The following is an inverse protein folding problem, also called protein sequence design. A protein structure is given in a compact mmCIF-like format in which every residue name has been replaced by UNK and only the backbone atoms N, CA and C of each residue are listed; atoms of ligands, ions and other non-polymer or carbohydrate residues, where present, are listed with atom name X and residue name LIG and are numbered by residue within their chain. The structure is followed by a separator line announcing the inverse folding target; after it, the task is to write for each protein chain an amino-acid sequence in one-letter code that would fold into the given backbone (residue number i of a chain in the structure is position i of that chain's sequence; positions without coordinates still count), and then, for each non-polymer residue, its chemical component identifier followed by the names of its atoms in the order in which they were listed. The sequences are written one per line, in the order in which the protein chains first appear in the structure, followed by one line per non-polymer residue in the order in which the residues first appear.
data_IF_913160217924
#
_entry.id   IF_913160217924
#
_cell.length_a   1.000
_cell.length_b   1.000
_cell.length_c   1.000
_cell.angle_alpha   90.00
_cell.angle_beta   90.00
_cell.angle_gamma   90.00
#
_symmetry.space_group_name_H-M   'P 1'
#
loop_
_entity.id
_entity.type
_entity.pdbx_description
1 polymer ?
#
# COMPACT_ATOMS: atom_id res chain seq x y z
N UNK A 1 22.11 -29.45 -1.41
CA UNK A 1 21.18 -29.31 -2.69
C UNK A 1 20.27 -28.19 -2.59
N UNK A 2 19.89 -27.36 -2.62
CA UNK A 2 18.63 -26.17 -2.56
C UNK A 2 18.17 -26.70 -3.41
N UNK A 3 16.45 -27.00 -3.34
CA UNK A 3 15.59 -27.05 -4.18
C UNK A 3 15.10 -26.05 -4.97
N UNK A 4 14.84 -26.43 -6.37
CA UNK A 4 13.85 -25.14 -7.36
C UNK A 4 12.82 -24.26 -6.40
N UNK A 5 12.16 -24.63 -5.41
CA UNK A 5 11.86 -24.09 -5.13
C UNK A 5 11.94 -23.33 -3.95
N UNK A 6 12.72 -23.35 -3.64
CA UNK A 6 13.70 -22.68 -2.31
C UNK A 6 14.68 -21.62 -3.09
N UNK A 7 14.99 -21.85 -4.12
CA UNK A 7 15.78 -20.83 -4.75
C UNK A 7 14.64 -19.73 -5.58
N UNK A 8 13.81 -20.36 -5.78
CA UNK A 8 12.50 -19.25 -6.05
C UNK A 8 12.26 -18.42 -4.91
N UNK A 9 11.53 -19.20 -3.62
CA UNK A 9 11.78 -18.02 -2.46
C UNK A 9 12.32 -16.85 -2.57
N UNK A 10 13.67 -17.35 -2.18
CA UNK A 10 15.06 -16.41 -2.44
C UNK A 10 14.91 -15.57 -2.82
N UNK A 11 14.26 -15.74 -4.20
CA UNK A 11 14.51 -14.71 -5.60
C UNK A 11 13.11 -13.55 -4.88
N UNK A 12 12.20 -14.30 -4.61
CA UNK A 12 11.00 -13.56 -4.14
C UNK A 12 11.27 -12.46 -2.81
N UNK A 13 12.22 -12.75 -2.03
CA UNK A 13 12.81 -12.05 -1.01
C UNK A 13 12.99 -10.77 -0.92
N UNK A 14 13.48 -10.05 -1.56
CA UNK A 14 13.74 -8.61 -2.22
C UNK A 14 12.53 -7.78 -2.27
N UNK A 15 11.06 -8.23 -3.30
CA UNK A 15 10.00 -7.66 -3.45
C UNK A 15 9.36 -8.39 -2.64
N UNK A 16 9.16 -9.09 -1.21
CA UNK A 16 8.48 -9.48 -0.44
C UNK A 16 8.56 -8.03 0.75
N UNK A 17 10.06 -8.10 0.80
CA UNK A 17 10.23 -7.39 1.93
C UNK A 17 10.07 -5.77 1.73
N UNK A 18 10.41 -5.08 0.39
CA UNK A 18 10.16 -3.97 -0.50
C UNK A 18 7.90 -3.51 -0.04
N UNK A 19 7.68 -4.37 -0.75
CA UNK A 19 6.04 -5.07 0.07
C UNK A 19 5.63 -4.83 1.50
N UNK A 20 6.40 -5.42 2.21
CA UNK A 20 5.98 -5.28 3.72
C UNK A 20 6.54 -3.66 4.10
N UNK A 21 7.64 -3.32 3.99
CA UNK A 21 8.23 -2.17 4.54
C UNK A 21 7.49 -0.67 4.05
N UNK A 22 6.51 -0.56 2.89
CA UNK A 22 5.46 0.39 2.47
C UNK A 22 4.22 -0.25 3.34
N UNK A 23 3.73 -1.13 3.90
CA UNK A 23 2.77 -1.61 4.76
C UNK A 23 3.38 -1.22 6.03
N UNK A 24 3.98 -1.45 6.91
CA UNK A 24 4.75 -1.48 8.04
C UNK A 24 5.66 -0.17 8.56
N UNK A 25 6.10 0.18 7.51
CA UNK A 25 6.88 1.69 7.85
C UNK A 25 8.06 1.43 8.84
N UNK A 26 7.81 0.06 9.18
CA UNK A 26 9.18 -0.12 10.35
C UNK A 26 10.29 -1.41 9.50
N UNK A 27 11.45 -0.65 8.98
CA UNK A 27 11.73 -2.20 8.42
C UNK A 27 12.81 -3.24 9.42
N UNK A 28 12.21 -3.64 10.83
CA UNK A 28 12.60 -4.65 11.27
C UNK A 28 11.04 -5.07 11.64
N UNK A 29 9.89 -4.80 11.41
CA UNK A 29 8.96 -5.53 12.06
C UNK A 29 8.75 -6.17 10.28
N UNK A 30 8.96 -5.41 8.82
CA UNK A 30 9.00 -5.68 7.65
C UNK A 30 10.01 -7.05 7.57
N UNK A 31 11.01 -7.09 7.98
CA UNK A 31 12.25 -8.17 7.96
C UNK A 31 11.61 -9.52 8.56
N UNK A 32 10.88 -9.17 9.46
CA UNK A 32 10.53 -10.71 10.58
C UNK A 32 9.17 -10.70 9.68
N UNK A 33 8.23 -9.80 9.06
CA UNK A 33 6.81 -10.67 8.80
C UNK A 33 7.40 -11.25 7.50
N UNK A 34 8.65 -10.99 6.98
CA UNK A 34 8.82 -11.65 5.51
C UNK A 34 9.74 -13.09 6.11
N UNK A 35 10.72 -13.02 6.87
CA UNK A 35 11.19 -14.55 7.88
C UNK A 35 10.01 -15.12 7.94
N UNK A 36 8.78 -14.79 8.76
CA UNK A 36 7.68 -15.49 9.19
C UNK A 36 7.49 -16.34 8.00
N UNK A 37 7.01 -15.41 6.55
CA UNK A 37 6.66 -15.70 5.44
C UNK A 37 6.93 -16.89 4.96
N UNK A 38 8.33 -16.96 4.50
CA UNK A 38 9.14 -17.48 4.07
C UNK A 38 9.04 -19.00 4.81
N UNK A 39 9.43 -18.72 6.22
CA UNK A 39 9.31 -20.40 6.78
C UNK A 39 7.84 -20.94 6.97
N UNK A 40 7.18 -20.02 6.95
CA UNK A 40 5.41 -20.41 6.74
C UNK A 40 5.38 -21.33 5.33
N UNK A 41 5.62 -20.55 4.28
CA UNK A 41 6.36 -21.18 3.04
C UNK A 41 6.64 -22.39 2.70
N UNK A 42 7.85 -22.56 3.47
CA UNK A 42 8.90 -23.66 3.60
C UNK A 42 7.94 -24.66 4.25
N UNK A 43 7.09 -24.78 5.50
CA UNK A 43 6.41 -25.80 6.12
C UNK A 43 5.30 -26.15 5.50
N UNK A 44 4.52 -25.20 4.60
CA UNK A 44 3.89 -25.02 3.80
C UNK A 44 3.78 -25.75 2.36
N UNK A 45 4.95 -26.40 2.13
CA UNK A 45 5.37 -26.07 0.66
C UNK A 45 4.46 -28.11 0.01
N UNK A 46 4.53 -28.57 0.67
CA UNK A 46 3.54 -29.67 0.08
C UNK A 46 2.36 -29.63 0.01
N UNK A 47 1.30 -28.15 0.76
CA UNK A 47 0.21 -28.05 0.52
C UNK A 47 0.05 -27.23 -0.64
N UNK A 48 1.19 -26.51 -1.09
CA UNK A 48 0.98 -25.96 -2.37
C UNK A 48 1.04 -26.85 -3.56
N UNK A 49 -0.36 -26.85 -4.37
CA UNK A 49 -0.97 -27.38 -5.02
C UNK A 49 -0.48 -26.82 -6.33
N UNK A 50 0.24 -26.41 -6.63
CA UNK A 50 0.34 -25.32 -7.47
C UNK A 50 -0.76 -24.75 -8.99
N UNK A 51 -1.90 -24.73 -8.00
CA UNK A 51 -3.08 -24.03 -8.53
C UNK A 51 -2.77 -22.33 -8.92
N UNK A 52 -1.74 -21.79 -8.46
CA UNK A 52 -1.48 -20.35 -8.86
C UNK A 52 -0.10 -20.22 -8.62
N UNK A 53 0.38 -19.21 -8.82
CA UNK A 53 1.71 -18.64 -9.54
C UNK A 53 2.43 -19.19 -7.32
N UNK A 54 3.34 -19.43 -7.52
CA UNK A 54 3.85 -19.45 -5.90
C UNK A 54 4.63 -17.87 -5.55
N UNK A 55 4.47 -17.10 -6.54
CA UNK A 55 4.37 -15.41 -5.82
C UNK A 55 3.33 -15.32 -5.31
N UNK A 56 1.87 -15.19 -5.92
CA UNK A 56 0.50 -15.17 -5.44
C UNK A 56 0.36 -15.73 -4.34
N UNK A 57 0.72 -17.18 -4.08
CA UNK A 57 0.80 -17.82 -2.73
C UNK A 57 1.53 -17.52 -1.86
N UNK A 58 2.82 -16.97 -1.80
CA UNK A 58 3.96 -16.22 -0.90
C UNK A 58 3.04 -14.92 -0.56
N UNK A 59 2.55 -14.21 -1.28
CA UNK A 59 2.14 -12.82 -1.14
C UNK A 59 1.35 -12.93 -0.34
N UNK A 60 0.22 -13.95 -0.27
CA UNK A 60 -1.10 -13.75 0.31
C UNK A 60 -0.56 -14.87 2.26
N UNK A 61 0.12 -15.29 1.93
CA UNK A 61 0.88 -15.70 3.58
C UNK A 61 1.50 -14.35 3.93
N UNK A 62 2.40 -13.38 3.83
CA UNK A 62 2.44 -12.65 3.76
C UNK A 62 1.45 -10.72 4.11
N UNK A 63 0.40 -11.46 3.65
CA UNK A 63 -0.25 -10.50 3.86
C UNK A 63 -0.83 -10.73 5.30
N UNK A 64 -1.14 -11.73 5.15
CA UNK A 64 -1.95 -12.27 6.83
C UNK A 64 -1.16 -11.59 7.95
N UNK A 65 0.23 -11.98 7.68
CA UNK A 65 1.41 -11.74 8.30
C UNK A 65 1.33 -10.36 8.77
N UNK A 66 1.37 -9.44 8.02
CA UNK A 66 1.18 -7.93 7.98
C UNK A 66 0.22 -7.36 8.67
N UNK A 67 -1.00 -8.00 8.28
CA UNK A 67 -2.22 -7.51 8.92
C UNK A 67 -2.16 -8.06 10.52
N UNK A 68 -1.20 -8.71 10.80
CA UNK A 68 -0.67 -9.87 12.45
C UNK A 68 -0.54 -8.56 12.91
N UNK A 69 0.71 -8.00 12.34
CA UNK A 69 1.46 -7.36 12.69
C UNK A 69 0.85 -5.43 12.86
N UNK A 70 0.38 -5.28 11.95
CA UNK A 70 -1.00 -4.07 11.91
C UNK A 70 -1.66 -4.40 13.36
N UNK A 71 -2.50 -5.20 13.63
CA UNK A 71 -3.46 -5.35 14.65
C UNK A 71 -2.64 -5.24 15.97
N UNK A 72 -1.32 -6.01 15.69
CA UNK A 72 -0.69 -5.83 17.28
C UNK A 72 -0.09 -4.60 17.47
N UNK A 73 -0.03 -3.17 16.43
CA UNK A 73 0.04 -2.15 16.38
C UNK A 73 -0.80 -1.37 17.01
N UNK A 74 -1.68 -1.84 16.15
CA UNK A 74 -3.38 -1.04 16.95
C UNK A 74 -3.43 -0.84 18.21
N UNK A 75 -2.96 -2.06 19.18
CA UNK A 75 -3.27 -2.82 20.56
C UNK A 75 -2.45 -1.71 21.43
N UNK A 76 -1.10 -1.81 20.70
CA UNK A 76 -0.33 -0.99 21.40
C UNK A 76 -0.43 0.09 21.41
N UNK A 77 -0.44 0.87 20.22
CA UNK A 77 -0.59 2.48 19.70
C UNK A 77 -1.80 2.46 19.50
N UNK A 78 -2.80 3.07 19.53
CA UNK A 78 -4.28 3.59 18.60
C UNK A 78 -3.38 4.27 17.53
N UNK A 79 -3.66 4.50 16.67
CA UNK A 79 -3.88 5.60 15.31
C UNK A 79 -4.01 6.62 15.76
N UNK A 80 -3.36 7.73 15.66
CA UNK A 80 -3.85 9.32 15.89
C UNK A 80 -5.14 9.10 15.19
N UNK A 81 -6.42 9.99 15.19
CA UNK A 81 -7.25 9.87 14.46
C UNK A 81 -6.88 11.38 14.04
N UNK A 82 -7.67 11.59 12.38
CA UNK A 82 -7.04 12.74 11.35
C UNK A 82 -7.47 13.73 12.34
N UNK A 83 -6.55 14.48 11.98
CA UNK A 83 -6.52 15.99 13.12
C UNK A 83 -7.37 16.94 12.16
N UNK A 84 -8.25 18.11 12.95
CA UNK A 84 -8.65 18.62 12.56
C UNK A 84 -8.10 19.83 11.33
N UNK A 85 -6.98 19.72 11.85
CA UNK A 85 -5.54 20.57 10.05
C UNK A 85 -5.60 19.68 9.53
N UNK A 86 -6.16 18.49 9.09
CA UNK A 86 -5.84 18.04 8.03
C UNK A 86 -7.24 17.87 6.74
N UNK A 87 -8.10 18.33 7.58
CA UNK A 87 -9.79 18.54 7.40
C UNK A 87 -9.29 19.83 6.36
N UNK A 88 -9.00 21.09 7.04
CA UNK A 88 -8.62 22.62 6.36
C UNK A 88 -7.80 22.07 5.14
N UNK A 89 -6.80 21.44 5.08
CA UNK A 89 -6.03 21.15 4.30
C UNK A 89 -6.26 20.76 2.59
N UNK A 90 -7.43 19.56 3.15
CA UNK A 90 -7.98 19.13 2.11
C UNK A 90 -9.37 19.78 1.45
N UNK A 91 -10.13 20.41 2.34
CA UNK A 91 -11.11 21.55 2.01
C UNK A 91 -10.63 22.62 0.94
N UNK A 92 -9.68 23.16 1.26
CA UNK A 92 -8.76 23.61 0.24
C UNK A 92 -8.14 23.08 -1.05
N UNK A 93 -8.71 22.28 -1.69
CA UNK A 93 -8.64 21.75 -3.20
C UNK A 93 -10.05 21.39 -3.49
N UNK A 94 -10.58 22.07 -3.13
CA UNK A 94 -12.37 22.52 -3.01
C UNK A 94 -12.50 23.84 -3.68
N UNK A 95 -13.44 23.88 -4.76
CA UNK A 95 -14.20 25.30 -4.51
C UNK A 95 -14.98 25.37 -4.23
N UNK A 96 -15.68 26.47 -3.89
CA UNK A 96 -17.11 26.54 -2.62
C UNK A 96 -18.27 25.50 -3.32
N UNK A 97 -18.64 25.32 -4.06
CA UNK A 97 -19.13 24.29 -5.14
C UNK A 97 -18.98 22.98 -5.24
N UNK A 98 -17.72 22.44 -4.64
CA UNK A 98 -17.46 21.36 -4.81
C UNK A 98 -16.56 20.63 -5.66
N UNK A 99 -16.05 21.95 -6.76
CA UNK A 99 -15.67 21.92 -7.88
C UNK A 99 -13.66 21.85 -7.54
N UNK A 100 -13.14 21.08 -8.09
CA UNK A 100 -11.31 21.02 -8.27
C UNK A 100 -11.03 22.40 -8.55
N UNK A 101 -10.49 22.98 -7.77
CA UNK A 101 -9.21 24.38 -7.86
C UNK A 101 -8.57 24.10 -9.22
N UNK A 102 -8.22 22.65 -9.50
CA UNK A 102 -6.97 22.51 -10.59
C UNK A 102 -7.61 21.14 -10.94
N UNK A 103 -8.70 21.10 -11.76
CA UNK A 103 -8.93 19.91 -12.84
C UNK A 103 -7.46 19.17 -12.87
N UNK A 104 -8.18 17.94 -12.82
CA UNK A 104 -6.96 16.79 -13.38
C UNK A 104 -5.79 17.29 -14.29
N UNK A 105 -4.53 17.36 -15.08
CA UNK A 105 -4.08 17.26 -16.50
C UNK A 105 -4.28 15.79 -16.91
N UNK A 106 -4.72 15.77 -18.25
CA UNK A 106 -5.15 14.38 -18.75
C UNK A 106 -3.96 13.51 -18.40
N UNK A 107 -4.43 12.17 -18.10
CA UNK A 107 -3.62 11.31 -17.58
C UNK A 107 -2.85 10.48 -18.93
N UNK A 108 -2.68 10.76 -20.17
CA UNK A 108 -2.58 10.08 -21.54
C UNK A 108 -2.93 8.76 -21.54
N UNK A 109 -1.66 7.65 -21.87
CA UNK A 109 -2.12 6.29 -21.78
C UNK A 109 -2.32 5.75 -20.17
N UNK A 110 -2.80 5.60 -19.08
CA UNK A 110 -2.47 5.03 -18.27
C UNK A 110 -1.55 3.54 -18.39
N UNK A 111 -2.02 2.51 -19.49
CA UNK A 111 -1.43 1.47 -19.04
C UNK A 111 0.12 1.79 -20.17
N UNK A 112 0.24 2.72 -20.88
CA UNK A 112 1.57 2.54 -21.36
C UNK A 112 2.37 3.44 -19.74
N UNK A 113 1.55 4.24 -18.74
CA UNK A 113 2.30 4.35 -17.57
C UNK A 113 2.74 3.48 -17.18
N UNK A 114 2.31 2.23 -16.67
CA UNK A 114 2.26 1.46 -16.16
C UNK A 114 3.15 0.34 -16.46
N UNK A 115 4.03 0.17 -17.79
CA UNK A 115 4.58 -0.41 -18.17
C UNK A 115 6.43 0.01 -17.92
N UNK A 116 5.86 0.95 -17.39
CA UNK A 116 7.47 2.24 -17.16
C UNK A 116 7.75 1.73 -15.39
N UNK A 117 9.02 0.70 -15.35
CA UNK A 117 9.44 0.78 -13.88
C UNK A 117 9.64 1.93 -13.02
N UNK A 118 9.92 2.57 -13.87
CA UNK A 118 9.72 4.53 -13.08
C UNK A 118 8.61 4.46 -12.46
N UNK A 119 7.20 4.35 -13.38
CA UNK A 119 6.41 5.11 -12.63
C UNK A 119 6.17 3.81 -11.38
N UNK A 120 6.16 2.92 -10.86
CA UNK A 120 6.41 2.07 -9.61
C UNK A 120 7.39 2.70 -8.54
N UNK A 121 8.21 3.28 -9.31
CA UNK A 121 9.64 4.19 -8.11
C UNK A 121 8.64 5.40 -7.85
N UNK A 122 8.20 6.15 -8.00
CA UNK A 122 7.17 7.39 -7.74
C UNK A 122 6.10 7.38 -7.29
N UNK A 123 5.89 6.14 -7.58
CA UNK A 123 4.12 6.15 -6.92
C UNK A 123 4.65 5.41 -5.41
N UNK A 124 5.42 4.54 -5.35
CA UNK A 124 6.29 4.12 -3.63
C UNK A 124 6.87 5.66 -2.98
N UNK A 125 7.39 6.30 -3.82
CA UNK A 125 7.66 7.56 -3.35
C UNK A 125 6.96 8.86 -2.24
N UNK A 126 5.52 8.22 -3.56
CA UNK A 126 4.22 9.19 -2.80
C UNK A 126 3.68 8.43 -1.88
N UNK A 127 3.60 7.26 -1.81
CA UNK A 127 3.20 6.30 -0.84
C UNK A 127 4.45 6.44 0.31
N UNK A 128 5.02 6.66 0.62
CA UNK A 128 5.80 6.81 1.68
C UNK A 128 5.29 8.80 2.34
N UNK A 129 5.35 9.10 1.44
CA UNK A 129 5.01 10.64 1.41
C UNK A 129 3.52 10.82 2.18
N UNK A 130 2.61 10.08 1.94
CA UNK A 130 1.40 10.31 2.82
C UNK A 130 1.16 9.73 4.39
N UNK A 131 0.74 10.64 4.92
CA UNK A 131 0.65 10.47 6.44
C UNK A 131 0.55 8.73 6.68
N UNK A 132 1.10 8.33 7.89
CA UNK A 132 0.40 6.79 8.28
C UNK A 132 -1.01 6.10 8.25
N UNK A 133 -1.55 7.18 8.58
CA UNK A 133 -3.28 6.92 9.17
C UNK A 133 -3.27 6.11 7.23
N UNK A 134 -3.34 7.38 6.69
CA UNK A 134 -4.05 7.43 5.06
C UNK A 134 -3.27 6.52 3.92
N UNK A 135 -1.88 6.29 4.43
CA UNK A 135 -1.33 5.24 3.70
C UNK A 135 -1.34 3.66 3.73
N UNK A 136 -1.93 3.55 5.64
CA UNK A 136 -2.19 2.62 6.31
C UNK A 136 -3.66 2.14 5.65
N UNK A 137 -4.63 2.95 5.55
CA UNK A 137 -6.46 1.73 5.28
C UNK A 137 -5.95 2.39 3.43
N UNK A 138 -5.32 3.01 3.01
CA UNK A 138 -5.13 2.69 1.76
C UNK A 138 -4.66 1.86 1.28
N UNK A 139 -3.31 1.04 1.56
CA UNK A 139 -2.57 -0.13 1.21
C UNK A 139 -3.74 -1.14 1.91
N UNK A 140 -4.69 -1.38 2.77
CA UNK A 140 -5.67 -2.38 3.57
C UNK A 140 -6.48 -2.48 2.37
N UNK A 141 -7.11 -1.56 1.79
CA UNK A 141 -8.28 -1.57 1.11
C UNK A 141 -7.71 -1.97 -0.82
N UNK A 142 -6.82 -1.13 -1.02
CA UNK A 142 -6.37 -1.52 -2.31
C UNK A 142 -5.09 -2.52 -3.20
N UNK A 143 -4.49 -3.15 -1.78
CA UNK A 143 -3.59 -3.90 -1.70
C UNK A 143 -3.02 -4.83 -1.30
N UNK A 144 -3.72 -4.67 0.06
CA UNK A 144 -4.37 -6.45 0.65
C UNK A 144 -5.66 -6.80 0.94
N UNK A 145 -6.71 -5.86 -0.15
CA UNK A 145 -7.72 -6.33 -0.76
C UNK A 145 -9.25 -6.54 0.38
N UNK A 146 -8.59 -5.61 1.46
CA UNK A 146 -9.80 -6.00 2.39
C UNK A 146 -10.81 -5.15 2.20
N UNK A 147 -12.36 -5.90 3.32
CA UNK A 147 -12.94 -4.78 3.07
C UNK A 147 -13.28 -4.31 4.31
N UNK A 148 -13.96 -3.37 3.80
CA UNK A 148 -13.89 -1.77 4.87
C UNK A 148 -14.54 -2.11 5.85
N UNK A 149 -15.35 -3.21 6.41
CA UNK A 149 -15.72 -3.84 7.67
C UNK A 149 -14.89 -4.54 8.34
N UNK A 150 -13.77 -5.01 7.91
CA UNK A 150 -12.52 -5.60 7.97
C UNK A 150 -11.47 -4.29 8.80
N UNK A 151 -11.69 -3.78 7.73
CA UNK A 151 -10.29 -2.36 7.96
C UNK A 151 -11.12 -1.73 9.29
N UNK A 152 -12.30 -1.29 9.49
CA UNK A 152 -13.12 -0.68 10.70
C UNK A 152 -12.44 -1.22 11.73
N UNK A 153 -12.66 -3.21 11.49
CA UNK A 153 -12.58 -3.51 12.77
C UNK A 153 -11.50 -3.54 13.45
N UNK A 154 -10.14 -3.43 12.56
CA UNK A 154 -9.05 -3.84 13.16
C UNK A 154 -8.03 -2.48 13.25
N UNK A 155 -8.54 -1.10 12.72
CA UNK A 155 -8.54 0.12 13.66
C UNK A 155 -9.28 0.72 14.14
N UNK A 156 -9.80 0.06 14.52
CA UNK A 156 -11.04 0.26 15.79
C UNK A 156 -11.74 1.96 15.17
N UNK A 157 -12.16 2.20 13.80
CA UNK A 157 -12.94 2.85 13.36
C UNK A 157 -13.95 3.12 12.69
N UNK A 158 -14.59 4.07 12.77
CA UNK A 158 -16.07 3.80 11.82
C UNK A 158 -16.08 4.15 10.55
N UNK A 159 -17.09 3.22 9.72
CA UNK A 159 -16.86 3.02 8.17
C UNK A 159 -16.65 4.53 7.42
N UNK A 160 -17.76 5.48 8.18
CA UNK A 160 -17.78 7.19 7.40
C UNK A 160 -16.42 7.62 7.82
N UNK A 161 -15.07 7.27 8.57
CA UNK A 161 -14.06 7.88 8.86
C UNK A 161 -12.87 6.89 8.00
N UNK A 162 -13.78 6.02 8.00
CA UNK A 162 -12.57 4.70 6.70
C UNK A 162 -12.70 5.69 5.47
N UNK A 163 -14.42 6.02 4.90
CA UNK A 163 -14.15 6.22 3.52
C UNK A 163 -13.49 7.75 3.38
N UNK A 164 -13.48 8.68 4.46
CA UNK A 164 -12.89 9.62 4.22
C UNK A 164 -11.54 9.47 4.47
N UNK A 165 -11.15 8.79 5.44
CA UNK A 165 -9.56 8.27 4.93
C UNK A 165 -9.08 8.28 3.79
N UNK A 166 -9.52 7.25 3.11
CA UNK A 166 -9.47 6.71 1.83
C UNK A 166 -9.33 7.77 0.78
N UNK A 167 -10.27 8.61 0.76
CA UNK A 167 -10.70 9.58 -0.28
C UNK A 167 -9.52 10.64 -0.27
N UNK A 168 -9.03 10.92 1.08
CA UNK A 168 -8.29 11.72 1.19
C UNK A 168 -6.74 11.31 0.78
N UNK A 169 -6.52 9.81 0.77
CA UNK A 169 -5.33 9.17 0.88
C UNK A 169 -5.33 9.12 -0.67
N UNK A 170 -6.40 8.76 -1.48
CA UNK A 170 -6.55 8.94 -2.96
C UNK A 170 -6.23 10.21 -3.65
N UNK A 171 -6.52 11.09 -2.83
CA UNK A 171 -6.46 12.63 -3.37
C UNK A 171 -4.81 13.38 -3.50
N UNK A 172 -4.51 12.92 -1.94
CA UNK A 172 -2.87 13.12 -1.67
C UNK A 172 -2.00 12.34 -3.05
N UNK A 173 -2.08 11.18 -3.24
CA UNK A 173 -1.66 10.16 -4.18
C UNK A 173 -2.07 10.92 -5.60
N UNK A 174 -2.48 11.56 -5.82
CA UNK A 174 -3.06 12.00 -7.40
C UNK A 174 -2.30 12.93 -7.25
N UNK A 175 -2.43 13.92 -6.27
CA UNK A 175 -1.65 15.35 -6.44
C UNK A 175 -0.04 15.14 -6.49
N UNK A 176 0.49 14.08 -5.93
CA UNK A 176 1.92 13.65 -5.56
C UNK A 176 1.98 13.39 -6.83
N UNK A 177 1.45 12.49 -7.82
CA UNK A 177 1.64 11.86 -8.85
C UNK A 177 1.74 12.58 -9.88
N UNK A 178 0.55 13.82 -9.38
CA UNK A 178 0.48 14.99 -10.69
C UNK A 178 1.71 16.08 -10.63
N UNK A 179 2.37 15.91 -9.73
CA UNK A 179 3.30 17.00 -9.71
C UNK A 179 4.64 16.39 -9.80
N UNK A 180 5.22 14.91 -9.70
CA UNK A 180 6.11 14.14 -10.08
C UNK A 180 6.52 13.11 -11.13
N UNK A 181 5.33 12.48 -11.26
CA UNK A 181 5.01 11.91 -12.88
C UNK A 181 4.90 13.23 -13.84
N UNK A 182 3.49 13.57 -13.69
CA UNK A 182 2.92 14.38 -14.92
C UNK A 182 3.20 15.97 -14.51
N UNK A 183 3.70 16.72 -13.88
CA UNK A 183 4.09 18.05 -14.28
C UNK A 183 6.23 18.05 -13.80
N UNK A 184 6.69 17.19 -14.30
CA UNK A 184 7.85 17.12 -14.79
C UNK A 184 7.60 16.57 -15.83
N UNK A 185 7.52 17.45 -16.99
CA UNK A 185 7.07 17.23 -18.54
C UNK A 185 7.30 16.04 -18.89
N UNK A 186 6.67 15.53 -19.87
CA UNK A 186 6.92 14.51 -20.58
C UNK A 186 7.48 15.26 -21.25
N UNK A 187 8.77 16.38 -21.41
CA UNK A 187 9.67 16.55 -22.49
C UNK A 187 10.50 15.50 -22.88
N UNK A 188 9.53 15.29 -24.63
CA UNK A 188 10.76 14.58 -25.61
C UNK A 188 12.02 13.78 -24.92
N UNK A 189 11.88 12.55 -25.58
CA UNK A 189 12.54 12.34 -26.55
C UNK A 189 12.40 10.83 -27.12
#
# INVERSE_FOLDING_TARGET
MTSAFDAELDRLRPTLLRFAELQLRDRQSAEDAVQDTLLAALEGRERFAGKSQLKTWVVSILRNKIVDRIRQRAREAPLPTAGENEAEDFDALFESDGHWHAPPAEWGDPARSFEQGRFFEVLELCMKALPENLSRVFLMREVLEMETEEICKELSMSSSNCWVVLYRARMRLRECLQLRWFGEGVGAE
#
